data_IF_103610432271
#
_entry.id   IF_103610432271
#
_cell.length_a   1.000
_cell.length_b   1.000
_cell.length_c   1.000
_cell.angle_alpha   90.00
_cell.angle_beta   90.00
_cell.angle_gamma   90.00
#
_symmetry.space_group_name_H-M   'P 1'
#
loop_
_entity.id
_entity.type
_entity.pdbx_description
1 polymer ?
#
# COMPACT_ATOMS: atom_id res chain seq x y z
N UNK A 1 6.12 23.47 -18.24
CA UNK A 1 5.82 24.09 -16.98
C UNK A 1 5.17 24.03 -16.07
N UNK A 2 3.94 24.24 -16.77
CA UNK A 2 2.59 23.98 -16.21
C UNK A 2 2.32 22.40 -16.04
N UNK A 3 2.49 21.24 -16.37
CA UNK A 3 2.62 19.69 -16.21
C UNK A 3 3.46 19.71 -15.08
N UNK A 4 4.70 20.38 -14.45
CA UNK A 4 5.11 20.03 -13.49
C UNK A 4 4.62 20.85 -12.38
N UNK A 5 4.21 21.78 -12.68
CA UNK A 5 3.24 22.65 -11.32
C UNK A 5 2.15 22.17 -10.36
N UNK A 6 0.85 21.53 -11.87
CA UNK A 6 0.18 20.60 -11.57
C UNK A 6 0.45 19.40 -10.94
N UNK A 7 1.15 18.90 -11.24
CA UNK A 7 2.16 17.78 -10.54
C UNK A 7 2.23 17.65 -9.02
N UNK A 8 3.43 18.55 -8.65
CA UNK A 8 3.62 18.85 -7.13
C UNK A 8 2.25 19.88 -6.37
N UNK A 9 1.18 20.07 -7.19
CA UNK A 9 -0.34 20.49 -6.01
C UNK A 9 -1.54 19.33 -6.18
N UNK A 10 -0.99 18.44 -6.86
CA UNK A 10 -2.01 16.85 -6.46
C UNK A 10 -1.12 15.79 -5.98
N UNK A 11 -1.96 14.79 -5.35
CA UNK A 11 -1.30 13.31 -4.35
C UNK A 11 -2.10 12.71 -5.06
N UNK A 12 -2.09 11.95 -5.98
CA UNK A 12 -2.71 10.59 -6.28
C UNK A 12 -2.17 9.33 -5.62
N UNK A 13 -3.23 9.22 -4.62
CA UNK A 13 -3.08 7.86 -3.79
C UNK A 13 -4.23 6.41 -4.44
N UNK A 14 -3.15 5.79 -4.66
CA UNK A 14 -3.75 4.16 -5.23
C UNK A 14 -4.95 3.58 -4.15
N UNK A 15 -6.32 3.46 -4.49
CA UNK A 15 -6.99 2.70 -3.70
C UNK A 15 -7.18 1.31 -4.00
N UNK A 16 -6.63 0.35 -3.03
CA UNK A 16 -6.14 -1.09 -3.34
C UNK A 16 -7.50 -1.87 -3.05
N UNK A 17 -7.97 -2.49 -3.94
CA UNK A 17 -9.08 -3.35 -4.45
C UNK A 17 -9.23 -4.32 -3.11
N UNK A 18 -10.51 -4.94 -2.31
CA UNK A 18 -10.08 -5.98 -1.94
C UNK A 18 -9.90 -7.19 -2.81
N UNK A 19 -9.50 -7.79 -2.33
CA UNK A 19 -9.26 -9.34 -3.39
C UNK A 19 -10.76 -10.44 -3.06
N UNK A 20 -10.73 -11.18 -4.18
CA UNK A 20 -12.12 -12.27 -3.76
C UNK A 20 -11.81 -12.99 -3.06
N UNK A 21 -13.05 -13.58 -2.40
CA UNK A 21 -12.79 -14.65 -1.74
C UNK A 21 -12.76 -16.02 -2.15
N UNK A 22 -11.68 -17.00 -1.55
CA UNK A 22 -11.89 -18.39 -2.05
C UNK A 22 -12.74 -18.94 -1.29
N UNK A 23 -13.92 -19.84 -1.76
CA UNK A 23 -14.57 -20.59 -0.87
C UNK A 23 -14.71 -22.26 -1.40
N UNK A 24 -15.47 -23.00 -1.10
CA UNK A 24 -15.65 -24.03 -1.23
C UNK A 24 -16.85 -24.44 -1.61
N UNK A 25 -16.96 -25.82 -2.21
CA UNK A 25 -18.34 -26.01 -3.14
C UNK A 25 -19.69 -25.72 -1.87
N UNK A 26 -19.38 -25.66 -0.57
CA UNK A 26 -20.74 -25.25 0.38
C UNK A 26 -20.57 -23.84 0.36
N UNK A 27 -20.04 -22.84 0.14
CA UNK A 27 -19.80 -21.51 0.66
C UNK A 27 -18.92 -21.04 1.71
N UNK A 28 -18.15 -22.26 2.36
CA UNK A 28 -17.72 -22.16 3.23
C UNK A 28 -16.41 -21.56 2.85
N UNK A 29 -15.51 -20.70 3.73
CA UNK A 29 -14.49 -19.50 3.62
C UNK A 29 -13.48 -20.43 3.78
N UNK A 30 -12.50 -20.49 2.96
CA UNK A 30 -11.19 -20.95 2.94
C UNK A 30 -9.81 -19.71 3.21
N UNK A 31 -10.46 -18.74 2.17
CA UNK A 31 -9.22 -17.42 2.14
C UNK A 31 -10.00 -16.31 2.57
N UNK A 32 -9.45 -15.73 2.95
CA UNK A 32 -10.82 -14.18 3.28
C UNK A 32 -9.61 -12.78 3.19
N UNK A 33 -9.59 -12.06 3.09
CA UNK A 33 -8.80 -10.31 3.38
C UNK A 33 -8.76 -10.17 4.83
N UNK A 34 -7.67 -10.45 5.60
CA UNK A 34 -7.71 -8.71 6.49
C UNK A 34 -7.40 -7.62 6.05
N UNK A 35 -7.74 -6.46 7.06
CA UNK A 35 -7.46 -5.17 6.70
C UNK A 35 -5.69 -4.93 7.41
N UNK A 36 -5.19 -4.88 6.78
CA UNK A 36 -3.82 -4.30 6.89
C UNK A 36 -3.06 -1.96 6.84
N UNK A 37 -2.07 -1.93 7.37
CA UNK A 37 -1.99 -0.98 6.78
C UNK A 37 -0.38 -0.88 6.60
N UNK A 38 -0.09 0.14 5.75
CA UNK A 38 1.27 0.05 4.99
C UNK A 38 1.67 1.80 5.73
N UNK A 39 3.24 1.87 6.11
CA UNK A 39 3.50 3.14 6.18
C UNK A 39 4.59 3.83 5.28
N UNK A 40 3.92 4.91 4.51
CA UNK A 40 4.21 5.09 3.49
C UNK A 40 5.02 6.58 3.57
N UNK A 41 6.24 6.89 2.93
CA UNK A 41 7.05 7.80 3.22
C UNK A 41 7.59 8.76 1.60
N UNK A 42 7.12 9.85 1.74
CA UNK A 42 8.37 10.78 1.20
C UNK A 42 8.91 11.38 1.30
N UNK A 43 10.17 10.82 1.18
CA UNK A 43 11.24 11.01 1.20
C UNK A 43 11.87 12.97 1.41
N UNK A 44 11.11 13.16 0.16
CA UNK A 44 11.75 14.94 -0.27
C UNK A 44 10.98 15.95 1.06
N UNK A 45 9.57 15.30 1.60
CA UNK A 45 9.09 16.04 2.70
C UNK A 45 9.08 15.48 3.51
N UNK A 46 10.07 14.78 3.93
CA UNK A 46 10.29 14.98 5.64
C UNK A 46 11.56 15.53 5.89
N UNK A 47 11.02 16.95 6.03
CA UNK A 47 12.12 18.13 6.66
C UNK A 47 12.04 18.16 8.32
N UNK A 48 12.82 18.19 8.49
CA UNK A 48 13.22 18.73 10.25
C UNK A 48 12.56 17.16 10.90
N UNK A 49 12.24 16.18 10.72
CA UNK A 49 11.66 14.77 11.07
C UNK A 49 12.38 14.65 12.23
N UNK A 50 11.47 14.10 13.32
CA UNK A 50 12.04 13.81 14.63
C UNK A 50 11.79 12.45 14.04
N UNK A 51 12.97 11.52 13.74
CA UNK A 51 13.40 10.21 13.90
C UNK A 51 13.42 9.48 14.93
N UNK A 52 13.64 9.81 16.36
CA UNK A 52 13.85 9.79 17.42
C UNK A 52 11.95 9.18 17.61
N UNK A 53 11.50 10.18 18.18
CA UNK A 53 9.90 9.91 18.01
C UNK A 53 9.20 8.91 17.15
N UNK A 54 9.05 8.90 16.18
CA UNK A 54 8.67 8.03 15.28
C UNK A 54 9.31 6.61 15.45
N UNK A 55 10.46 6.62 15.74
CA UNK A 55 11.27 5.50 16.18
C UNK A 55 10.10 4.59 16.98
N UNK A 56 10.06 5.62 18.61
CA UNK A 56 9.45 5.24 19.68
C UNK A 56 8.34 4.87 19.33
N UNK A 57 7.62 5.26 18.66
CA UNK A 57 5.92 5.12 17.94
C UNK A 57 5.90 4.11 17.35
N UNK A 58 6.76 3.82 16.57
CA UNK A 58 7.06 2.53 15.78
C UNK A 58 7.43 1.07 16.10
N UNK A 59 7.85 1.42 17.63
CA UNK A 59 8.86 0.33 18.25
C UNK A 59 9.93 -0.45 17.47
N UNK A 60 10.43 0.35 16.78
CA UNK A 60 11.63 0.17 16.21
C UNK A 60 12.77 1.02 16.49
N UNK A 61 14.52 0.39 16.57
CA UNK A 61 15.70 0.90 16.89
C UNK A 61 15.68 2.04 15.75
N UNK A 62 16.74 3.27 16.20
CA UNK A 62 17.26 3.82 15.01
C UNK A 62 18.21 3.46 14.35
N UNK A 63 18.72 1.98 14.33
CA UNK A 63 19.61 1.71 13.88
C UNK A 63 18.66 1.00 12.49
N UNK A 64 17.14 -0.07 13.20
CA UNK A 64 16.49 -0.61 11.93
C UNK A 64 15.55 0.12 10.95
N UNK A 65 15.39 2.13 11.37
CA UNK A 65 15.01 2.94 10.96
C UNK A 65 16.32 3.53 9.60
N UNK A 66 17.57 3.62 9.93
CA UNK A 66 18.38 3.50 9.07
C UNK A 66 18.77 2.49 8.12
N UNK A 67 18.17 1.31 8.76
CA UNK A 67 18.38 0.07 7.32
C UNK A 67 17.58 -0.22 6.72
N UNK A 68 16.34 0.07 7.01
CA UNK A 68 15.02 0.63 6.05
C UNK A 68 15.12 1.64 5.23
N UNK A 69 15.40 2.74 5.80
CA UNK A 69 15.88 4.18 4.78
C UNK A 69 16.59 3.35 3.74
N UNK A 70 17.70 2.96 4.46
CA UNK A 70 19.02 2.97 3.16
C UNK A 70 18.17 1.75 1.77
N UNK A 71 17.54 0.43 2.23
CA UNK A 71 17.03 -0.48 1.73
C UNK A 71 15.85 0.12 1.05
N UNK A 72 15.52 1.52 1.18
CA UNK A 72 14.06 1.85 0.49
C UNK A 72 14.42 2.76 -0.80
N UNK A 73 15.91 3.35 -0.10
CA UNK A 73 16.58 4.29 -1.67
C UNK A 73 17.32 3.29 -2.50
N UNK A 74 17.28 2.10 -1.79
CA UNK A 74 18.45 0.64 -3.48
C UNK A 74 16.67 0.32 -4.33
N UNK A 75 15.73 0.59 -3.66
CA UNK A 75 14.90 -0.14 -4.85
C UNK A 75 14.53 0.30 -6.21
N UNK A 76 14.83 -0.65 -6.79
CA UNK A 76 14.27 -0.18 -8.33
C UNK A 76 13.13 0.71 -8.32
N UNK A 77 12.92 1.96 -9.12
CA UNK A 77 12.22 2.53 -9.06
C UNK A 77 11.46 3.86 -7.98
N UNK A 78 12.69 3.52 -6.94
CA UNK A 78 12.46 4.50 -6.34
C UNK A 78 12.53 5.77 -6.56
N UNK A 79 11.71 6.80 -6.02
CA UNK A 79 11.40 8.53 -6.02
C UNK A 79 11.48 8.99 -4.91
N UNK A 80 12.30 9.96 -4.66
CA UNK A 80 11.97 10.22 -3.50
C UNK A 80 10.46 11.71 -3.58
N UNK A 81 10.28 11.76 -4.39
CA UNK A 81 8.90 12.43 -4.80
C UNK A 81 7.40 11.97 -4.57
N UNK A 82 7.88 10.46 -4.40
CA UNK A 82 6.38 9.75 -4.43
C UNK A 82 6.60 8.90 -3.17
N UNK A 83 5.03 8.43 -2.85
CA UNK A 83 5.02 7.88 -1.48
C UNK A 83 5.72 6.49 -1.55
N UNK A 84 6.98 5.56 -1.14
CA UNK A 84 7.54 4.72 -1.09
C UNK A 84 6.90 3.73 0.18
N UNK A 85 7.02 2.41 0.35
CA UNK A 85 6.54 1.71 1.26
C UNK A 85 7.50 1.64 2.27
N UNK A 86 7.84 1.94 3.60
CA UNK A 86 8.63 1.92 4.60
C UNK A 86 8.63 0.90 5.69
N UNK A 87 7.08 0.63 5.93
CA UNK A 87 6.92 -0.38 6.85
C UNK A 87 5.82 -1.20 5.96
N UNK A 88 5.45 -2.55 5.72
CA UNK A 88 4.17 -3.29 5.34
C UNK A 88 3.56 -4.09 6.45
N UNK A 89 1.95 -3.82 6.26
CA UNK A 89 1.27 -4.98 7.33
C UNK A 89 1.51 -4.44 8.97
N UNK A 90 1.17 -3.17 8.97
CA UNK A 90 1.34 -2.89 10.18
C UNK A 90 -0.54 -3.51 11.19
N UNK A 91 -0.42 -3.70 11.81
CA UNK A 91 -1.94 -3.90 12.50
C UNK A 91 -2.17 -3.08 12.97
N UNK A 92 -3.95 -3.68 12.52
CA UNK A 92 -4.91 -2.29 13.18
C UNK A 92 -5.13 -1.32 14.56
N UNK A 93 -3.88 -2.44 15.09
CA UNK A 93 -3.48 -1.71 16.90
C UNK A 93 -2.89 -0.66 16.90
N UNK A 94 -1.70 -0.96 16.06
CA UNK A 94 -0.37 -0.06 16.17
C UNK A 94 -1.12 1.28 14.71
N UNK A 95 -2.27 1.03 14.02
CA UNK A 95 -2.50 2.34 13.11
C UNK A 95 -2.86 3.13 14.03
N UNK A 96 -3.76 2.67 14.58
CA UNK A 96 -4.70 3.59 15.53
C UNK A 96 -3.84 4.46 16.32
N UNK A 97 -2.78 4.53 16.65
CA UNK A 97 -1.67 4.72 17.57
C UNK A 97 -0.92 5.95 16.76
N UNK A 98 -0.23 5.58 15.67
CA UNK A 98 0.41 6.31 14.86
C UNK A 98 -0.68 7.14 13.79
N UNK A 99 -1.87 6.93 13.80
CA UNK A 99 -2.40 7.82 12.89
C UNK A 99 -2.87 9.08 13.45
N UNK A 100 -2.94 9.28 15.15
CA UNK A 100 -2.86 10.00 16.02
C UNK A 100 -1.77 11.25 15.86
N UNK A 101 -1.02 10.34 15.64
CA UNK A 101 0.32 11.13 15.63
C UNK A 101 0.92 11.90 14.72
N UNK A 102 0.50 11.20 12.87
CA UNK A 102 0.74 11.50 11.91
C UNK A 102 1.38 13.23 11.50
N UNK A 103 0.56 14.05 12.50
CA UNK A 103 0.83 15.63 12.21
C UNK A 103 2.06 15.75 12.42
N UNK A 104 3.08 15.29 12.92
CA UNK A 104 4.40 15.24 13.56
C UNK A 104 5.25 14.77 12.66
N UNK A 105 4.68 14.23 11.98
CA UNK A 105 5.66 13.25 10.91
C UNK A 105 5.25 13.48 9.05
N UNK A 106 5.68 14.99 8.90
CA UNK A 106 5.45 15.59 7.47
C UNK A 106 6.69 14.71 6.93
N UNK A 107 5.49 14.18 5.37
CA UNK A 107 6.26 13.07 4.64
C UNK A 107 6.11 11.44 4.33
N UNK A 108 5.09 11.84 6.10
CA UNK A 108 4.55 9.69 6.67
C UNK A 108 2.78 9.80 6.17
N UNK A 109 2.49 8.98 5.34
CA UNK A 109 1.30 8.51 5.18
C UNK A 109 0.65 7.25 5.25
N UNK A 110 -0.45 6.87 5.56
CA UNK A 110 -0.80 5.60 6.13
C UNK A 110 -1.39 5.22 4.46
N UNK A 111 -1.36 3.84 4.24
CA UNK A 111 -2.24 3.20 3.27
C UNK A 111 -2.83 2.10 3.84
N UNK A 112 -4.07 2.22 3.41
CA UNK A 112 -5.12 0.83 3.90
C UNK A 112 -4.52 -0.27 2.87
N UNK A 113 -4.18 -1.49 2.99
CA UNK A 113 -4.49 -2.77 1.85
C UNK A 113 -5.28 -3.96 2.89
N UNK A 114 -5.16 -4.60 2.49
CA UNK A 114 -5.96 -5.99 2.78
C UNK A 114 -4.75 -7.15 2.90
N UNK A 115 -4.19 -8.04 3.80
CA UNK A 115 -3.52 -9.20 3.30
C UNK A 115 -4.17 -10.15 3.55
N UNK A 116 -3.64 -11.28 2.63
CA UNK A 116 -4.54 -12.29 2.79
C UNK A 116 -4.09 -13.60 3.70
N UNK A 117 -5.37 -14.27 4.47
CA UNK A 117 -5.44 -14.77 5.43
C UNK A 117 -6.25 -15.83 5.06
N UNK A 118 -6.23 -17.50 5.57
CA UNK A 118 -6.03 -18.76 5.55
C UNK A 118 -6.76 -19.61 6.65
N UNK A 119 -7.82 -19.68 6.57
CA UNK A 119 -8.44 -20.18 7.81
C UNK A 119 -8.27 -21.57 8.14
N UNK A 120 -7.68 -22.49 7.21
CA UNK A 120 -6.92 -23.87 7.21
C UNK A 120 -6.13 -24.28 6.77
N UNK A 121 -4.93 -24.79 7.74
CA UNK A 121 -3.47 -25.20 7.27
C UNK A 121 -3.10 -26.08 6.42
N UNK A 122 -4.81 -26.51 5.99
CA UNK A 122 -4.53 -27.94 4.84
C UNK A 122 -4.70 -27.17 2.99
N UNK A 123 -4.70 -27.79 2.82
CA UNK A 123 -4.54 -27.39 1.00
C UNK A 123 -3.48 -26.10 0.63
N UNK A 124 -2.72 -25.78 1.49
CA UNK A 124 -1.84 -25.01 1.33
C UNK A 124 -0.91 -24.90 -0.50
N UNK A 125 -0.77 -25.75 -0.98
CA UNK A 125 -0.37 -26.03 -2.21
C UNK A 125 -1.05 -25.73 -3.41
N UNK A 126 -2.41 -26.22 -2.85
CA UNK A 126 -3.71 -26.03 -3.87
C UNK A 126 -4.17 -24.32 -4.15
N UNK A 127 -4.39 -24.17 -2.96
CA UNK A 127 -4.66 -22.50 -2.56
C UNK A 127 -3.55 -21.35 -2.62
N UNK A 128 -2.49 -21.71 -2.78
CA UNK A 128 -1.26 -21.23 -3.06
C UNK A 128 -1.09 -20.05 -2.16
N UNK A 129 -0.52 -19.11 -2.24
CA UNK A 129 -0.10 -17.93 -1.42
C UNK A 129 0.34 -16.97 -2.50
N UNK A 130 -0.25 -15.62 -2.14
CA UNK A 130 0.09 -14.40 -2.31
C UNK A 130 1.61 -13.31 -1.77
N UNK A 131 2.36 -13.28 -2.70
CA UNK A 131 3.47 -12.45 -2.43
C UNK A 131 3.86 -11.12 -3.18
N UNK A 132 4.98 -10.19 -2.64
CA UNK A 132 5.51 -9.02 -3.30
C UNK A 132 5.24 -9.10 -4.80
N UNK A 133 5.26 -8.34 -5.79
CA UNK A 133 5.35 -8.55 -7.12
C UNK A 133 6.59 -8.67 -7.29
N UNK A 134 7.60 -9.76 -8.24
CA UNK A 134 8.81 -8.75 -8.86
C UNK A 134 8.84 -8.54 -10.03
N UNK A 135 9.91 -8.16 -10.69
CA UNK A 135 10.43 -7.37 -11.85
C UNK A 135 9.85 -7.59 -13.20
N UNK A 136 9.79 -8.94 -13.42
CA UNK A 136 9.26 -9.95 -14.51
C UNK A 136 8.11 -9.46 -14.44
N UNK A 137 6.85 -9.69 -13.53
CA UNK A 137 5.53 -9.47 -13.39
C UNK A 137 4.82 -7.79 -13.61
N UNK A 138 6.17 -7.20 -13.51
CA UNK A 138 6.04 -5.34 -13.72
C UNK A 138 6.11 -5.56 -15.05
N UNK A 139 7.01 -6.11 -15.59
CA UNK A 139 7.30 -5.54 -17.05
C UNK A 139 6.37 -6.30 -17.93
N UNK A 140 5.41 -7.22 -17.45
CA UNK A 140 4.39 -8.51 -18.23
C UNK A 140 3.17 -7.90 -17.85
N UNK A 141 3.07 -7.10 -17.22
CA UNK A 141 1.29 -6.46 -17.08
C UNK A 141 1.43 -5.01 -15.97
N UNK A 142 1.09 -3.96 -16.95
CA UNK A 142 1.08 -2.65 -16.55
C UNK A 142 0.04 -2.60 -15.06
N UNK A 143 -0.93 -3.14 -14.66
CA UNK A 143 -1.73 -3.10 -13.05
C UNK A 143 -0.82 -3.39 -12.59
N UNK A 144 0.09 -3.58 -12.36
CA UNK A 144 1.29 -3.92 -11.20
C UNK A 144 2.68 -3.05 -10.93
N UNK A 145 2.44 -2.35 -10.30
CA UNK A 145 4.02 -1.35 -9.63
C UNK A 145 4.73 -1.97 -8.66
N UNK A 146 5.94 -1.59 -8.21
CA UNK A 146 6.34 -2.00 -6.78
C UNK A 146 5.89 -1.80 -5.68
N UNK A 147 5.94 -3.18 -4.85
CA UNK A 147 4.96 -3.46 -3.74
C UNK A 147 4.28 -3.71 -3.96
N UNK A 148 3.12 -3.88 -4.92
CA UNK A 148 1.99 -5.12 -5.10
C UNK A 148 2.09 -6.33 -4.33
N UNK A 149 1.01 -6.96 -4.49
CA UNK A 149 0.65 -7.89 -4.41
C UNK A 149 -0.07 -8.89 -5.09
N UNK A 150 0.50 -10.15 -5.17
CA UNK A 150 0.06 -10.92 -6.70
C UNK A 150 -0.11 -12.34 -6.30
N UNK A 151 -0.70 -13.55 -6.62
CA UNK A 151 -0.69 -15.01 -6.46
C UNK A 151 0.20 -15.29 -7.30
N UNK A 152 1.10 -16.11 -6.41
CA UNK A 152 2.88 -16.89 -6.87
C UNK A 152 2.81 -18.18 -7.00
N UNK A 153 1.19 -18.62 -6.70
CA UNK A 153 1.19 -20.11 -6.91
C UNK A 153 -0.13 -20.69 -7.08
N UNK A 154 -0.16 -21.85 -7.37
CA UNK A 154 -1.97 -22.26 -7.14
C UNK A 154 -2.95 -21.54 -7.64
N UNK A 155 -4.16 -21.86 -6.85
CA UNK A 155 -5.46 -20.95 -7.42
C UNK A 155 -5.40 -19.50 -7.12
N UNK A 156 -4.23 -18.92 -6.38
CA UNK A 156 -4.13 -17.73 -6.07
C UNK A 156 -4.12 -17.18 -7.33
N UNK A 157 -2.92 -17.98 -7.91
CA UNK A 157 -2.19 -17.65 -9.31
C UNK A 157 -2.86 -17.67 -10.70
N UNK A 158 -3.43 -18.94 -10.55
CA UNK A 158 -4.51 -19.37 -11.71
C UNK A 158 -5.39 -18.37 -11.98
N UNK A 159 -6.40 -17.56 -10.75
CA UNK A 159 -7.40 -17.07 -11.12
C UNK A 159 -6.75 -15.74 -10.46
N UNK A 160 -5.50 -15.40 -10.73
CA UNK A 160 -5.07 -13.83 -10.37
C UNK A 160 -6.08 -12.85 -10.49
N UNK A 161 -6.42 -13.07 -11.83
CA UNK A 161 -6.76 -11.94 -13.37
C UNK A 161 -8.15 -11.53 -12.72
N UNK A 162 -9.18 -12.48 -11.91
CA UNK A 162 -10.19 -12.43 -11.14
C UNK A 162 -10.46 -12.36 -9.66
N UNK A 163 -9.29 -12.93 -9.34
CA UNK A 163 -9.42 -12.27 -7.55
C UNK A 163 -8.79 -11.22 -7.20
N UNK A 164 -7.85 -10.48 -8.43
CA UNK A 164 -7.20 -9.29 -7.77
C UNK A 164 -8.39 -7.85 -7.87
N UNK A 165 -9.24 -7.95 -8.54
CA UNK A 165 -10.29 -6.79 -8.62
C UNK A 165 -9.86 -5.27 -9.80
N UNK A 166 -10.05 -4.35 -9.54
CA UNK A 166 -8.98 -2.96 -10.12
C UNK A 166 -8.90 -2.19 -9.10
N UNK A 167 -8.21 -1.86 -9.24
CA UNK A 167 -7.39 -0.52 -8.41
C UNK A 167 -8.03 1.00 -8.89
N UNK A 168 -8.52 1.54 -7.33
CA UNK A 168 -8.90 2.90 -7.84
C UNK A 168 -7.76 4.35 -7.97
N UNK A 169 -8.59 5.17 -7.47
CA UNK A 169 -7.22 6.24 -7.65
C UNK A 169 -8.28 7.48 -7.04
N UNK A 170 -7.52 8.09 -5.04
CA UNK A 170 -8.17 8.86 -4.89
C UNK A 170 -7.04 10.17 -5.50
N UNK A 171 -7.69 11.51 -5.69
CA UNK A 171 -6.73 12.44 -6.23
C UNK A 171 -7.03 13.85 -5.07
N UNK A 172 -6.06 14.18 -4.22
CA UNK A 172 -6.04 15.10 -3.17
C UNK A 172 -5.13 16.27 -3.41
N UNK A 173 -5.84 17.41 -2.90
CA UNK A 173 -4.91 18.93 -3.11
C UNK A 173 -4.08 18.75 -2.16
N UNK A 174 -2.84 19.30 -2.52
CA UNK A 174 -1.71 19.79 -1.56
C UNK A 174 -1.59 21.35 -1.56
N UNK A 175 -1.01 21.41 -0.24
CA UNK A 175 -0.72 23.25 -0.17
C UNK A 175 0.69 23.44 -0.44
N UNK A 176 1.08 24.10 -0.48
CA UNK A 176 2.95 24.96 -0.82
C UNK A 176 3.59 24.46 -0.06
N UNK A 177 2.94 23.65 1.29
CA UNK A 177 4.05 22.60 1.67
C UNK A 177 3.57 21.42 1.81
N UNK A 178 2.80 20.64 1.25
CA UNK A 178 2.45 18.93 0.68
C UNK A 178 1.89 18.77 1.81
N UNK A 179 0.99 19.86 2.54
CA UNK A 179 -0.36 18.94 3.48
C UNK A 179 -1.33 19.11 2.50
N UNK A 180 -2.09 17.78 3.04
CA UNK A 180 -3.37 17.16 2.42
C UNK A 180 -4.19 18.60 2.69
N UNK A 181 -5.16 19.37 2.39
CA UNK A 181 -5.70 19.85 1.91
C UNK A 181 -7.43 19.72 1.65
N UNK A 182 -7.68 18.82 1.29
CA UNK A 182 -9.44 17.69 1.04
C UNK A 182 -8.90 16.98 -0.38
N UNK A 183 -9.87 16.52 -0.53
CA UNK A 183 -10.14 16.14 -2.37
C UNK A 183 -10.37 17.01 -3.43
N UNK A 184 -9.46 16.80 -4.28
CA UNK A 184 -9.68 17.37 -5.79
C UNK A 184 -11.26 17.30 -6.25
N UNK A 185 -11.90 18.62 -6.29
CA UNK A 185 -13.62 18.62 -6.33
C UNK A 185 -14.60 17.85 -6.10
N UNK A 186 -14.38 17.80 -4.81
CA UNK A 186 -15.00 16.71 -3.76
C UNK A 186 -14.83 15.28 -4.14
N UNK A 187 -14.04 14.85 -5.08
CA UNK A 187 -13.65 13.80 -5.34
C UNK A 187 -14.42 13.34 -6.92
N UNK A 188 -14.46 14.31 -7.66
CA UNK A 188 -14.84 14.33 -9.17
C UNK A 188 -13.98 13.37 -10.23
N UNK A 189 -12.96 13.94 -9.70
CA UNK A 189 -11.56 12.49 -10.44
C UNK A 189 -11.34 11.73 -9.11
N UNK A 190 -12.04 10.89 -8.39
CA UNK A 190 -11.58 10.00 -8.21
C UNK A 190 -12.23 8.55 -9.11
N UNK A 191 -11.44 7.40 -9.24
CA UNK A 191 -11.75 6.27 -9.72
C UNK A 191 -11.85 5.55 -8.66
N UNK A 192 -13.23 4.87 -8.15
CA UNK A 192 -13.27 3.86 -7.71
C UNK A 192 -12.68 2.64 -7.44
N UNK A 193 -12.29 1.92 -6.84
CA UNK A 193 -11.32 0.65 -6.47
C UNK A 193 -13.37 -0.18 -6.61
N UNK A 194 -12.58 -1.69 -7.64
CA UNK A 194 -13.47 -2.60 -7.42
C UNK A 194 -13.00 -3.77 -6.76
N UNK A 195 -13.30 -4.62 -6.04
CA UNK A 195 -13.42 -5.73 -5.36
C UNK A 195 -13.45 -6.75 -6.98
N UNK A 196 -12.13 -7.95 -6.22
CA UNK A 196 -12.23 -9.18 -7.12
C UNK A 196 -13.32 -9.70 -6.85
N UNK A 197 -13.99 -11.05 -7.68
CA UNK A 197 -14.75 -11.83 -7.90
C UNK A 197 -14.24 -13.12 -7.23
N UNK A 198 -15.45 -14.08 -6.01
CA UNK A 198 -15.72 -14.82 -5.62
C UNK A 198 -15.91 -15.84 -6.21
#
# INVERSE_FOLDING_TARGET
>A
YQDKADSNAYLKQIEFPARGLIKDRNGKILVFNKPSYDVMMVVREMKQFDTLGFCTLLNISQEEFDIRMKDLKKRVGYSSYTPQPFMTQLPPEDYGVLQEQLFRFPGVYMQMRTIRNYNYSAAALLLGSVGEVNRKMIEKDEFYVLGDYAGQNGVEQTYENVLRGKKGVEVFLRDAHGRIQGKLDDGAHDVQSKAGQN
#
